data_IF_649198120198
#
_entry.id   IF_649198120198
#
_cell.length_a   1.000
_cell.length_b   1.000
_cell.length_c   1.000
_cell.angle_alpha   90.00
_cell.angle_beta   90.00
_cell.angle_gamma   90.00
#
_symmetry.space_group_name_H-M   'P 1'
#
loop_
_entity.id
_entity.type
_entity.pdbx_description
1 polymer ?
#
# COMPACT_ATOMS: atom_id res chain seq x y z
N UNK A 1 -29.56 -4.82 -0.56
CA UNK A 1 -27.89 -3.79 0.06
C UNK A 1 -26.74 -4.78 1.05
N UNK A 2 -26.30 -4.61 0.05
CA UNK A 2 -24.87 -5.60 1.02
C UNK A 2 -24.27 -4.89 1.89
N UNK A 3 -23.93 -5.08 3.34
CA UNK A 3 -23.28 -4.36 4.39
C UNK A 3 -21.98 -5.09 4.51
N UNK A 4 -20.72 -4.35 3.65
CA UNK A 4 -19.36 -4.88 4.12
C UNK A 4 -18.31 -4.01 5.09
N UNK A 5 -17.96 -4.55 6.44
CA UNK A 5 -17.28 -4.01 7.03
C UNK A 5 -15.65 -4.60 6.82
N UNK A 6 -14.76 -3.11 6.54
CA UNK A 6 -13.33 -3.37 6.89
C UNK A 6 -13.07 -3.47 8.43
N UNK A 7 -12.14 -4.41 8.73
CA UNK A 7 -11.45 -3.77 10.46
C UNK A 7 -10.01 -3.79 9.67
N UNK A 8 -9.40 -2.54 10.08
CA UNK A 8 -7.96 -2.46 10.30
C UNK A 8 -7.45 -2.37 11.48
N UNK A 9 -6.12 -2.11 11.32
CA UNK A 9 -5.44 -1.52 13.10
C UNK A 9 -5.46 -0.41 13.23
N UNK A 10 -5.25 0.45 12.45
CA UNK A 10 -5.08 1.72 12.50
C UNK A 10 -5.42 2.89 11.25
N UNK A 11 -6.38 4.29 11.06
CA UNK A 11 -6.90 4.43 10.19
C UNK A 11 -5.81 5.68 9.66
N UNK A 12 -4.31 5.92 9.75
CA UNK A 12 -3.17 6.36 8.91
C UNK A 12 -3.06 6.67 7.38
N UNK A 13 -2.25 7.63 6.67
CA UNK A 13 -2.25 7.18 5.45
C UNK A 13 -1.04 5.70 5.26
N UNK A 14 -1.42 5.15 4.38
CA UNK A 14 -0.71 4.03 4.45
C UNK A 14 -1.46 3.28 3.27
N UNK A 15 -0.67 1.93 2.73
CA UNK A 15 -1.45 1.19 0.85
C UNK A 15 -2.57 0.41 1.66
N UNK A 16 -2.61 -0.13 2.82
CA UNK A 16 -4.13 -0.77 3.10
C UNK A 16 -4.88 0.09 3.39
N UNK A 17 -4.78 1.06 3.84
CA UNK A 17 -6.31 2.34 4.22
C UNK A 17 -6.28 3.09 3.52
N UNK A 18 -5.31 3.38 2.19
CA UNK A 18 -6.06 3.47 0.86
C UNK A 18 -6.71 2.66 -0.07
N UNK A 19 -6.72 1.41 0.30
CA UNK A 19 -7.22 0.04 -0.56
C UNK A 19 -8.41 0.13 0.08
N UNK A 20 -8.46 0.23 1.47
CA UNK A 20 -9.86 -0.10 2.17
C UNK A 20 -10.62 1.08 2.03
N UNK A 21 -10.52 2.36 1.89
CA UNK A 21 -10.97 3.75 0.97
C UNK A 21 -11.75 3.74 -0.15
N UNK A 22 -10.51 3.03 -1.29
CA UNK A 22 -10.99 3.02 -2.23
C UNK A 22 -11.82 1.95 -2.57
N UNK A 23 -12.21 0.72 -1.77
CA UNK A 23 -13.14 -0.28 -1.92
C UNK A 23 -14.35 0.03 -1.19
N UNK A 24 -14.50 1.54 -0.52
CA UNK A 24 -15.72 1.77 -0.38
C UNK A 24 -16.13 2.56 -1.62
N UNK A 25 -15.33 3.38 -2.16
CA UNK A 25 -15.64 3.65 -3.73
C UNK A 25 -16.08 2.68 -4.96
N UNK A 26 -15.39 2.20 -5.13
CA UNK A 26 -15.25 0.95 -6.35
C UNK A 26 -16.17 -0.23 -5.55
N UNK A 27 -16.70 -0.78 -4.56
CA UNK A 27 -17.06 -1.55 -3.55
C UNK A 27 -18.69 -1.95 -4.35
N UNK A 28 -19.30 -1.22 -5.74
CA UNK A 28 -20.06 -1.60 -6.17
C UNK A 28 -21.90 -0.71 -5.81
N UNK A 29 -22.73 -0.64 -6.50
CA UNK A 29 -23.68 0.43 -6.54
C UNK A 29 -24.58 0.07 -5.45
N UNK A 30 -25.04 -1.50 -4.81
CA UNK A 30 -25.86 -2.09 -3.92
C UNK A 30 -24.92 -2.46 -2.51
N UNK A 31 -23.91 -1.77 -2.35
CA UNK A 31 -22.94 -1.71 -1.32
C UNK A 31 -22.74 -0.94 -0.48
N UNK A 32 -22.93 -1.18 1.06
CA UNK A 32 -22.76 0.02 2.13
C UNK A 32 -21.48 -0.60 2.80
N UNK A 33 -20.43 0.29 2.47
CA UNK A 33 -18.94 -0.27 2.97
C UNK A 33 -18.71 0.68 4.46
N UNK A 34 -18.08 -0.07 5.60
CA UNK A 34 -18.00 0.85 6.75
C UNK A 34 -16.41 0.55 6.98
N UNK A 35 -15.67 1.34 7.52
CA UNK A 35 -13.97 0.70 7.91
C UNK A 35 -14.03 0.88 9.52
N UNK A 36 -13.45 0.17 10.14
CA UNK A 36 -13.47 -0.09 11.57
C UNK A 36 -12.20 0.08 11.81
N UNK A 37 -11.46 0.84 12.20
CA UNK A 37 -10.16 1.08 13.10
C UNK A 37 -10.20 1.14 14.43
N UNK A 38 -9.31 -0.44 14.56
CA UNK A 38 -9.37 -0.59 16.42
C UNK A 38 -8.70 0.54 17.08
N UNK A 39 -7.59 1.36 16.66
CA UNK A 39 -6.83 2.41 17.21
C UNK A 39 -7.02 3.54 17.03
N UNK A 40 -7.00 4.69 17.32
CA UNK A 40 -6.81 6.05 17.54
C UNK A 40 -8.44 6.37 17.55
N UNK A 41 -7.99 8.29 17.55
CA UNK A 41 -9.52 8.75 17.24
C UNK A 41 -10.01 9.28 16.62
N UNK A 42 -11.03 9.32 15.89
CA UNK A 42 -11.43 9.81 14.59
C UNK A 42 -11.14 11.03 14.14
N UNK A 43 -11.77 12.48 15.20
CA UNK A 43 -11.63 13.63 15.22
C UNK A 43 -9.84 13.42 14.33
N UNK A 44 -9.11 13.20 15.63
CA UNK A 44 -7.19 13.73 15.22
C UNK A 44 -7.09 12.39 13.87
N UNK A 45 -7.44 11.26 13.57
CA UNK A 45 -7.25 10.54 12.25
C UNK A 45 -7.21 11.63 11.38
N UNK A 46 -8.90 12.12 11.16
CA UNK A 46 -9.49 13.55 9.74
C UNK A 46 -8.52 14.53 10.00
N UNK A 47 -7.82 15.17 11.14
CA UNK A 47 -6.88 16.08 11.13
C UNK A 47 -5.61 15.78 10.38
N UNK A 48 -5.04 14.41 10.63
CA UNK A 48 -3.84 13.93 10.16
C UNK A 48 -4.25 13.56 8.80
N UNK A 49 -5.14 13.36 8.19
CA UNK A 49 -5.04 12.77 6.90
C UNK A 49 -6.55 13.64 6.52
N UNK A 50 -6.69 14.59 6.08
CA UNK A 50 -7.87 15.54 5.28
C UNK A 50 -9.02 14.58 4.50
N UNK A 51 -8.30 13.43 3.61
CA UNK A 51 -8.67 12.26 2.41
C UNK A 51 -9.96 11.75 3.19
N UNK A 52 -9.99 11.59 4.99
CA UNK A 52 -10.73 10.89 5.22
C UNK A 52 -12.39 11.73 5.28
N UNK A 53 -12.44 12.64 5.50
CA UNK A 53 -13.48 13.79 5.45
C UNK A 53 -14.51 13.33 4.63
N UNK A 54 -15.00 12.75 4.08
CA UNK A 54 -15.91 12.54 2.56
C UNK A 54 -16.34 11.38 3.49
N UNK A 55 -15.48 10.37 4.08
CA UNK A 55 -16.13 9.05 4.60
C UNK A 55 -16.39 9.10 6.58
N UNK A 56 -16.51 10.54 6.99
CA UNK A 56 -16.86 10.62 7.98
C UNK A 56 -17.86 9.41 8.39
N UNK A 57 -18.78 9.19 7.89
CA UNK A 57 -19.77 8.20 8.35
C UNK A 57 -19.87 6.98 8.50
N UNK A 58 -18.60 6.68 7.35
CA UNK A 58 -18.35 5.34 7.20
C UNK A 58 -17.02 4.82 7.79
N UNK A 59 -16.29 5.57 9.12
CA UNK A 59 -15.29 4.91 9.68
C UNK A 59 -16.01 4.98 10.75
N UNK A 60 -15.12 4.28 11.73
CA UNK A 60 -15.80 3.95 13.24
C UNK A 60 -14.37 3.77 13.89
N UNK A 61 -14.60 4.38 15.33
CA UNK A 61 -13.11 4.22 16.17
C UNK A 61 -13.17 3.50 17.34
N UNK A 62 -12.40 2.23 17.44
CA UNK A 62 -12.98 2.13 19.06
C UNK A 62 -11.45 2.92 20.16
N UNK A 63 -10.63 2.93 19.65
CA UNK A 63 -9.56 3.72 20.95
C UNK A 63 -9.29 2.96 20.99
N UNK A 64 -8.58 1.79 20.77
CA UNK A 64 -8.01 0.78 21.40
C UNK A 64 -6.61 1.02 22.27
N UNK A 65 -6.46 0.83 23.21
CA UNK A 65 -5.21 1.30 23.86
C UNK A 65 -4.05 -0.33 23.87
N UNK A 66 -3.02 0.19 23.94
CA UNK A 66 -1.75 -1.24 23.42
C UNK A 66 -2.32 -2.45 24.37
N UNK A 67 -1.84 -3.41 24.04
CA UNK A 67 -2.34 -4.95 25.05
C UNK A 67 -3.25 -5.64 24.29
N UNK A 68 -3.73 -7.04 24.63
CA UNK A 68 -4.80 -7.49 24.31
C UNK A 68 -5.90 -7.08 25.75
N UNK A 69 -7.56 -6.71 24.52
CA UNK A 69 -8.33 -6.19 25.00
C UNK A 69 -9.72 -7.06 25.12
N UNK A 70 -9.71 -8.12 25.86
CA UNK A 70 -11.28 -9.01 25.08
C UNK A 70 -12.53 -8.52 25.20
N UNK A 71 -12.63 -7.70 25.99
CA UNK A 71 -14.16 -7.02 25.38
C UNK A 71 -14.85 -5.84 24.42
N UNK A 72 -12.91 -5.92 23.71
CA UNK A 72 -13.25 -5.49 22.16
C UNK A 72 -14.27 -6.33 21.40
N UNK A 73 -13.87 -7.89 21.67
CA UNK A 73 -14.27 -8.44 20.32
C UNK A 73 -15.75 -8.47 20.92
N UNK A 74 -16.34 -8.64 22.25
CA UNK A 74 -17.76 -8.69 22.47
C UNK A 74 -18.54 -6.84 21.38
N UNK A 75 -17.65 -6.02 21.79
CA UNK A 75 -18.30 -4.84 21.69
C UNK A 75 -18.26 -4.28 19.97
N UNK A 76 -17.15 -5.29 19.45
CA UNK A 76 -17.53 -5.75 17.55
C UNK A 76 -18.51 -5.95 17.46
N UNK A 77 -18.54 -7.35 18.17
CA UNK A 77 -20.29 -8.83 17.56
C UNK A 77 -20.90 -7.55 17.93
N UNK A 78 -21.42 -7.51 19.07
CA UNK A 78 -22.47 -5.99 18.98
C UNK A 78 -22.62 -4.96 17.86
N UNK A 79 -21.50 -4.22 17.43
CA UNK A 79 -22.32 -3.12 16.56
C UNK A 79 -21.98 -4.39 14.76
N UNK A 80 -21.11 -5.04 14.79
CA UNK A 80 -21.33 -6.08 13.10
C UNK A 80 -22.96 -6.51 13.36
N UNK A 81 -23.54 -6.40 14.29
CA UNK A 81 -24.87 -7.51 14.79
C UNK A 81 -26.30 -6.00 14.52
N UNK A 82 -25.66 -4.66 14.82
CA UNK A 82 -26.58 -3.48 14.90
C UNK A 82 -26.64 -2.97 13.39
N UNK A 83 -25.28 -3.26 12.78
CA UNK A 83 -25.27 -3.25 11.21
C UNK A 83 -25.73 -4.33 10.15
N UNK A 84 -25.84 -5.07 10.61
CA UNK A 84 -26.34 -5.91 9.65
C UNK A 84 -25.40 -6.50 8.75
N UNK A 85 -24.14 -6.55 9.55
CA UNK A 85 -22.53 -6.84 8.41
C UNK A 85 -23.16 -8.50 7.92
N UNK A 86 -23.37 -7.45 6.07
CA UNK A 86 -22.93 -9.60 5.22
C UNK A 86 -21.51 -10.07 5.51
N UNK A 87 -20.99 -9.08 5.13
CA UNK A 87 -19.25 -9.07 5.48
C UNK A 87 -18.28 -8.57 6.34
N UNK A 88 -17.67 -9.50 6.68
CA UNK A 88 -16.43 -8.83 7.19
C UNK A 88 -15.04 -9.18 6.59
N UNK A 89 -14.18 -7.95 6.32
CA UNK A 89 -13.07 -8.03 5.70
C UNK A 89 -11.97 -7.67 7.01
N UNK A 90 -11.18 -8.69 7.12
CA UNK A 90 -9.81 -8.12 7.83
C UNK A 90 -8.79 -7.46 7.54
N UNK A 91 -7.40 -7.15 8.14
CA UNK A 91 -6.69 -6.75 7.36
C UNK A 91 -5.36 -6.73 8.19
N UNK A 92 -4.45 -7.81 8.38
CA UNK A 92 -3.65 -8.28 9.10
C UNK A 92 -4.03 -9.73 10.67
N UNK A 93 -2.93 -9.17 11.30
CA UNK A 93 -3.37 -10.27 12.36
C UNK A 93 -4.07 -9.83 13.56
N UNK A 94 -4.19 -8.57 13.95
CA UNK A 94 -4.45 -7.86 14.63
C UNK A 94 -6.10 -7.75 14.53
N UNK A 95 -6.51 -6.80 13.35
CA UNK A 95 -8.09 -7.08 12.65
C UNK A 95 -8.42 -8.57 12.51
N UNK A 96 -7.64 -9.60 12.54
CA UNK A 96 -8.08 -11.06 12.69
C UNK A 96 -8.08 -11.46 13.68
N UNK A 97 -7.83 -11.30 14.67
CA UNK A 97 -8.10 -11.53 16.29
C UNK A 97 -9.43 -10.95 16.41
N UNK A 98 -9.14 -9.31 16.48
CA UNK A 98 -10.87 -8.71 17.39
C UNK A 98 -11.70 -8.77 16.20
N UNK A 99 -11.57 -8.83 14.72
CA UNK A 99 -12.73 -8.57 13.62
C UNK A 99 -12.69 -9.99 13.25
N UNK A 100 -12.47 -10.97 12.95
CA UNK A 100 -12.89 -12.32 12.72
C UNK A 100 -13.29 -13.23 14.35
N UNK A 101 -12.86 -12.76 15.57
CA UNK A 101 -13.34 -13.43 16.25
C UNK A 101 -14.42 -12.80 16.62
N UNK A 102 -15.27 -11.56 16.25
CA UNK A 102 -16.68 -10.69 16.13
C UNK A 102 -17.37 -11.23 15.28
N UNK A 103 -16.70 -11.38 14.10
CA UNK A 103 -17.53 -11.67 13.27
C UNK A 103 -18.42 -13.50 13.24
N UNK A 104 -17.58 -14.36 14.12
CA UNK A 104 -17.69 -15.18 14.36
C UNK A 104 -19.12 -15.26 15.37
N UNK A 105 -19.20 -14.43 16.36
CA UNK A 105 -19.96 -14.42 17.32
C UNK A 105 -21.18 -13.49 16.97
N UNK A 106 -21.26 -12.57 15.69
CA UNK A 106 -22.24 -11.54 15.13
C UNK A 106 -22.75 -12.83 14.38
N UNK A 107 -22.16 -13.90 14.19
CA UNK A 107 -22.84 -15.14 13.00
C UNK A 107 -22.84 -14.42 11.44
N UNK A 108 -21.72 -13.67 11.06
CA UNK A 108 -21.53 -13.46 9.61
C UNK A 108 -21.25 -13.96 8.74
N UNK A 109 -22.06 -13.66 7.44
CA UNK A 109 -22.04 -14.58 6.34
C UNK A 109 -21.27 -14.72 5.40
N UNK A 110 -20.10 -14.38 5.67
CA UNK A 110 -19.10 -14.03 4.97
C UNK A 110 -18.05 -13.29 5.84
N UNK A 111 -16.57 -13.75 5.82
CA UNK A 111 -15.34 -13.55 6.68
C UNK A 111 -14.40 -13.85 5.44
N UNK A 112 -13.79 -12.83 5.23
CA UNK A 112 -12.37 -12.61 4.08
C UNK A 112 -11.55 -11.96 5.12
N UNK A 113 -10.11 -12.63 5.19
CA UNK A 113 -8.92 -12.14 5.73
C UNK A 113 -7.73 -12.10 4.77
N UNK A 114 -7.47 -10.65 4.09
CA UNK A 114 -6.56 -10.11 3.95
C UNK A 114 -5.04 -9.92 4.39
N UNK A 115 -3.84 -10.98 3.86
CA UNK A 115 -2.29 -10.86 4.38
C UNK A 115 -1.70 -9.57 3.22
N UNK A 116 -1.52 -8.52 3.98
CA UNK A 116 -0.80 -7.45 2.99
C UNK A 116 0.98 -7.80 3.07
N UNK A 117 1.39 -8.49 3.97
CA UNK A 117 3.27 -8.48 3.95
C UNK A 117 2.38 -10.44 4.83
N UNK A 118 4.30 -11.01 4.84
CA UNK A 118 4.40 -12.05 5.56
C UNK A 118 5.16 -12.25 6.57
N UNK A 119 5.90 -11.04 6.35
CA UNK A 119 7.34 -10.67 7.30
C UNK A 119 7.10 -11.24 9.21
N UNK A 120 5.91 -11.29 9.41
CA UNK A 120 5.68 -11.10 11.02
C UNK A 120 5.52 -12.49 11.09
N UNK A 121 5.31 -13.43 10.24
CA UNK A 121 5.41 -14.77 10.42
C UNK A 121 7.09 -15.47 10.57
N UNK A 122 7.63 -14.99 10.52
CA UNK A 122 9.06 -15.16 10.69
C UNK A 122 9.60 -15.32 12.45
N UNK A 123 8.80 -14.68 13.10
CA UNK A 123 8.66 -14.61 14.40
C UNK A 123 7.56 -15.81 14.86
N UNK A 124 8.38 -16.77 15.32
CA UNK A 124 7.56 -18.36 15.87
C UNK A 124 5.84 -18.35 16.55
N UNK A 125 6.22 -17.13 17.67
CA UNK A 125 5.05 -16.93 18.48
C UNK A 125 4.00 -16.27 17.77
N UNK A 126 4.29 -15.86 16.27
CA UNK A 126 3.50 -14.71 15.86
C UNK A 126 2.94 -15.87 14.80
N UNK A 127 3.49 -16.72 14.28
CA UNK A 127 3.52 -18.08 13.31
C UNK A 127 2.01 -18.80 14.12
N UNK A 128 2.45 -18.87 14.98
CA UNK A 128 1.51 -19.99 16.23
C UNK A 128 0.21 -19.25 16.17
N UNK A 129 0.22 -17.95 16.57
CA UNK A 129 -0.98 -17.39 17.03
C UNK A 129 -1.78 -17.20 15.55
N UNK A 130 -1.09 -16.83 14.46
CA UNK A 130 -1.95 -16.22 13.41
C UNK A 130 -2.57 -17.96 12.78
N UNK A 131 -2.01 -19.45 12.84
CA UNK A 131 -2.07 -20.56 12.12
C UNK A 131 -3.50 -21.15 13.28
N UNK A 132 -3.62 -20.75 14.46
CA UNK A 132 -4.78 -20.96 15.40
C UNK A 132 -5.52 -20.29 15.27
N UNK A 133 -5.95 -18.71 14.86
CA UNK A 133 -6.63 -17.54 14.51
C UNK A 133 -7.08 -18.22 13.20
N UNK A 134 -6.81 -18.94 12.53
CA UNK A 134 -6.87 -18.90 11.75
C UNK A 134 -7.89 -20.68 10.85
N UNK A 135 -7.26 -21.18 11.99
CA UNK A 135 -8.09 -22.61 12.02
C UNK A 135 -9.25 -22.30 12.70
N UNK A 136 -9.48 -21.85 13.95
CA UNK A 136 -10.76 -20.90 14.56
C UNK A 136 -11.58 -20.57 14.24
N UNK A 137 -11.17 -19.66 12.61
CA UNK A 137 -11.95 -18.48 12.49
C UNK A 137 -12.34 -19.27 10.99
N UNK A 138 -11.58 -19.28 10.44
CA UNK A 138 -11.90 -20.18 9.16
C UNK A 138 -12.15 -19.01 8.18
N UNK A 139 -11.56 -17.99 7.67
CA UNK A 139 -11.71 -17.06 6.77
C UNK A 139 -11.56 -17.56 5.51
N UNK A 140 -12.11 -16.84 4.34
CA UNK A 140 -11.64 -16.58 3.16
C UNK A 140 -10.12 -16.43 2.88
N UNK A 141 -9.21 -17.43 3.15
CA UNK A 141 -7.92 -16.20 3.17
C UNK A 141 -7.54 -15.85 2.14
N UNK A 142 -6.91 -14.60 1.56
CA UNK A 142 -6.31 -13.57 0.50
C UNK A 142 -4.87 -12.99 0.76
N UNK A 143 -4.07 -13.26 0.22
CA UNK A 143 -2.62 -12.76 -0.16
C UNK A 143 -3.12 -11.52 -1.23
N UNK A 144 -2.06 -10.59 -1.24
CA UNK A 144 -2.07 -9.39 -2.08
C UNK A 144 -1.22 -9.49 -2.90
N UNK A 145 0.14 -10.68 -2.80
CA UNK A 145 0.94 -10.78 -3.73
C UNK A 145 1.02 -12.65 -4.08
N UNK A 146 1.69 -12.92 -4.80
CA UNK A 146 1.85 -14.32 -5.16
C UNK A 146 2.96 -14.59 -4.09
N UNK A 147 4.45 -13.52 -3.78
CA UNK A 147 5.25 -13.97 -2.87
C UNK A 147 4.96 -13.94 -1.74
N UNK A 148 3.68 -13.19 -1.33
CA UNK A 148 2.82 -13.61 0.04
C UNK A 148 2.56 -14.45 0.09
N UNK A 149 1.34 -15.17 -0.73
CA UNK A 149 1.20 -16.31 -0.85
C UNK A 149 1.71 -17.57 -0.48
N UNK A 150 3.12 -17.48 -1.02
CA UNK A 150 3.77 -18.57 -0.97
C UNK A 150 4.33 -18.69 0.01
N UNK A 151 5.13 -17.11 0.89
CA UNK A 151 5.26 -17.87 2.23
C UNK A 151 4.06 -17.67 3.25
N UNK A 152 3.19 -17.51 2.98
CA UNK A 152 2.04 -18.20 3.95
C UNK A 152 2.25 -19.63 3.82
N UNK A 153 1.54 -19.98 2.53
CA UNK A 153 1.59 -21.55 2.53
C UNK A 153 2.53 -22.13 3.25
N UNK A 154 4.31 -22.08 2.68
CA UNK A 154 5.37 -22.41 3.44
C UNK A 154 5.43 -22.62 5.05
N UNK A 155 5.19 -21.00 5.57
CA UNK A 155 4.68 -21.14 6.73
C UNK A 155 3.67 -21.60 7.86
N UNK A 156 2.59 -21.64 7.47
CA UNK A 156 1.57 -21.93 8.22
C UNK A 156 0.69 -23.43 7.76
N UNK A 157 1.24 -24.10 6.38
CA UNK A 157 1.34 -25.10 6.23
C UNK A 157 -0.54 -24.81 5.43
N UNK A 158 -0.88 -24.19 4.68
CA UNK A 158 -2.11 -23.69 4.10
C UNK A 158 -2.25 -23.32 2.63
N UNK A 159 -3.11 -24.20 2.00
CA UNK A 159 -2.67 -24.32 0.69
C UNK A 159 -4.12 -23.43 0.01
N UNK A 160 -4.78 -23.21 0.55
CA UNK A 160 -6.14 -22.90 0.27
C UNK A 160 -5.98 -21.22 0.47
N UNK A 161 -5.06 -20.48 -0.58
CA UNK A 161 -5.15 -19.32 -0.26
C UNK A 161 -5.73 -18.47 -1.87
N UNK A 162 -6.52 -17.59 -1.68
CA UNK A 162 -7.03 -16.78 -2.99
C UNK A 162 -5.75 -15.61 -3.60
N UNK A 163 -5.56 -15.00 -4.25
CA UNK A 163 -4.68 -14.10 -4.43
C UNK A 163 -5.05 -12.87 -4.94
N UNK A 164 -5.40 -11.67 -4.83
CA UNK A 164 -6.14 -10.69 -5.37
C UNK A 164 -5.32 -9.48 -5.17
N UNK A 165 -4.20 -9.08 -6.49
CA UNK A 165 -3.29 -7.61 -6.12
C UNK A 165 -4.14 -6.55 -5.85
N UNK A 166 -3.20 -5.87 -4.78
CA UNK A 166 -3.82 -4.47 -4.67
C UNK A 166 -3.90 -3.11 -6.05
N UNK A 167 -4.73 -2.92 -6.38
CA UNK A 167 -5.15 -1.88 -7.22
C UNK A 167 -5.33 -0.20 -6.86
N UNK A 168 -4.95 0.21 -8.06
CA UNK A 168 -4.97 2.05 -7.78
C UNK A 168 -6.37 2.55 -8.73
N UNK A 169 -6.27 4.00 -8.17
CA UNK A 169 -7.26 4.49 -9.47
C UNK A 169 -7.10 4.62 -10.69
N UNK A 170 -6.77 4.21 -11.37
CA UNK A 170 -5.95 4.29 -12.72
C UNK A 170 -6.80 5.53 -13.59
N UNK A 171 -7.86 6.74 -13.12
CA UNK A 171 -8.72 7.61 -13.56
C UNK A 171 -8.16 8.61 -13.03
N UNK A 172 -7.42 8.71 -11.79
CA UNK A 172 -6.86 9.57 -10.75
C UNK A 172 -5.71 9.61 -10.91
N UNK A 173 -4.98 8.54 -11.35
CA UNK A 173 -3.41 8.28 -11.55
C UNK A 173 -3.21 8.23 -13.45
N UNK A 174 -2.88 9.63 -14.28
CA UNK A 174 -2.85 9.60 -15.46
C UNK A 174 -1.58 10.48 -15.96
N UNK A 175 -1.23 9.86 -17.24
CA UNK A 175 0.04 10.86 -17.79
C UNK A 175 -0.19 12.43 -17.42
N UNK A 176 0.79 13.78 -17.42
CA UNK A 176 0.40 14.81 -17.35
C UNK A 176 1.62 15.52 -18.06
N UNK A 177 1.70 17.22 -18.08
CA UNK A 177 2.81 17.90 -18.68
C UNK A 177 3.41 17.86 -17.23
N UNK A 178 4.91 17.27 -17.50
CA UNK A 178 5.88 17.40 -16.50
C UNK A 178 6.73 18.35 -16.68
N UNK A 179 6.71 19.84 -17.26
CA UNK A 179 7.44 20.96 -16.89
C UNK A 179 6.25 21.36 -16.16
N UNK A 180 4.95 21.53 -15.92
CA UNK A 180 4.62 22.61 -15.50
C UNK A 180 3.98 21.83 -14.12
N UNK A 181 3.94 20.28 -13.83
CA UNK A 181 3.84 19.12 -12.79
C UNK A 181 4.83 19.84 -11.94
N UNK A 182 6.40 19.86 -12.64
CA UNK A 182 7.70 20.54 -11.86
C UNK A 182 7.44 22.09 -11.25
N UNK A 183 7.20 22.64 -12.03
CA UNK A 183 6.75 24.58 -11.81
C UNK A 183 5.85 24.33 -10.67
N UNK A 184 4.55 23.66 -10.59
CA UNK A 184 3.52 23.70 -8.74
C UNK A 184 4.66 23.04 -8.05
N UNK A 185 5.16 22.01 -8.20
CA UNK A 185 6.22 21.88 -7.01
C UNK A 185 7.56 22.16 -6.52
N UNK A 186 7.75 23.55 -7.53
CA UNK A 186 9.08 23.86 -7.07
C UNK A 186 10.21 23.09 -7.87
N UNK A 187 10.24 22.31 -8.74
CA UNK A 187 11.56 21.80 -8.60
C UNK A 187 11.97 21.71 -9.96
N UNK A 188 13.04 21.61 -10.39
CA UNK A 188 14.14 22.20 -11.39
C UNK A 188 13.70 21.59 -13.08
N UNK A 189 13.57 22.42 -13.89
CA UNK A 189 12.95 21.50 -15.31
C UNK A 189 14.01 21.20 -15.98
N UNK A 190 14.84 21.34 -16.51
CA UNK A 190 16.04 21.38 -17.02
C UNK A 190 17.01 20.42 -16.65
N UNK A 191 16.85 19.16 -16.07
CA UNK A 191 17.04 17.75 -15.28
C UNK A 191 16.61 16.71 -15.27
N UNK A 192 17.20 15.45 -14.74
CA UNK A 192 16.80 13.72 -14.51
C UNK A 192 16.69 13.97 -13.72
N UNK A 193 15.02 13.98 -13.34
CA UNK A 193 14.33 14.00 -11.80
C UNK A 193 13.85 12.16 -11.78
N UNK A 194 14.90 11.62 -10.76
CA UNK A 194 14.11 10.21 -9.38
C UNK A 194 13.17 10.71 -8.59
N UNK A 195 12.37 10.33 -8.71
CA UNK A 195 11.19 10.26 -7.69
C UNK A 195 11.00 9.26 -6.48
N UNK A 196 11.14 9.19 -5.42
CA UNK A 196 10.89 7.90 -4.01
C UNK A 196 9.42 8.69 -3.47
N UNK A 197 8.41 7.95 -3.22
CA UNK A 197 7.34 8.56 -1.97
C UNK A 197 6.84 7.13 -1.39
N UNK A 198 6.62 7.21 0.24
CA UNK A 198 6.66 7.01 1.05
C UNK A 198 7.03 6.98 2.38
N UNK A 199 6.77 6.42 3.45
CA UNK A 199 7.29 7.18 4.72
C UNK A 199 8.89 7.04 4.70
N UNK A 200 9.24 7.99 5.10
CA UNK A 200 10.62 7.97 5.73
C UNK A 200 11.04 7.16 6.72
N UNK A 201 11.08 5.99 6.44
CA UNK A 201 11.59 4.70 7.50
C UNK A 201 12.66 3.90 7.09
N UNK A 202 13.33 3.35 7.96
CA UNK A 202 14.68 2.69 7.26
C UNK A 202 14.41 1.78 6.79
N UNK A 203 13.16 0.80 6.35
CA UNK A 203 12.21 -0.27 5.78
C UNK A 203 11.87 0.14 4.42
N UNK A 204 12.02 1.30 4.40
CA UNK A 204 11.74 2.20 2.64
C UNK A 204 13.14 2.45 2.17
N UNK A 205 14.38 2.08 2.84
CA UNK A 205 15.47 1.76 1.91
C UNK A 205 15.83 3.64 1.43
N UNK A 206 15.51 4.98 1.55
CA UNK A 206 15.43 5.88 0.93
C UNK A 206 17.26 6.42 0.98
N UNK A 207 17.52 5.97 2.26
CA UNK A 207 19.41 6.06 2.35
C UNK A 207 19.88 5.31 1.35
N UNK A 208 19.30 4.05 0.81
CA UNK A 208 20.45 3.52 -0.15
C UNK A 208 20.32 4.61 -1.67
N UNK A 209 18.98 4.48 -1.86
CA UNK A 209 18.94 5.76 -3.01
C UNK A 209 19.47 6.39 -2.76
N UNK A 210 20.00 7.69 -1.66
CA UNK A 210 20.89 8.48 -1.86
C UNK A 210 22.16 8.41 -2.00
N UNK A 211 22.52 7.09 -1.27
CA UNK A 211 24.02 6.27 -1.70
C UNK A 211 23.87 6.19 -3.31
N UNK A 212 23.13 5.32 -3.80
CA UNK A 212 22.75 5.24 -5.36
C UNK A 212 22.99 6.79 -6.24
N UNK A 213 22.50 7.74 -5.91
CA UNK A 213 22.47 8.98 -6.40
C UNK A 213 24.21 9.79 -6.41
N UNK A 214 24.84 9.27 -5.27
CA UNK A 214 26.25 9.99 -5.03
C UNK A 214 27.29 9.34 -6.34
N UNK A 215 26.47 8.11 -6.73
CA UNK A 215 27.15 7.45 -8.21
C UNK A 215 26.72 8.22 -9.48
N UNK A 216 25.70 8.92 -9.71
CA UNK A 216 25.06 9.31 -10.59
C UNK A 216 25.61 10.49 -11.23
N UNK A 217 25.76 10.96 -12.12
CA UNK A 217 26.01 12.33 -12.85
C UNK A 217 25.58 13.31 -12.30
N UNK A 218 25.85 14.44 -12.17
CA UNK A 218 25.35 15.52 -11.62
C UNK A 218 24.07 16.21 -12.11
N UNK A 219 23.60 16.25 -13.05
CA UNK A 219 22.14 16.31 -13.86
C UNK A 219 21.27 15.27 -13.22
N UNK A 220 21.39 14.73 -12.68
CA UNK A 220 20.69 13.18 -12.10
C UNK A 220 20.13 13.73 -10.54
N UNK A 221 18.71 14.20 -10.69
CA UNK A 221 18.04 14.58 -8.78
C UNK A 221 16.90 13.63 -8.03
N UNK A 222 17.17 13.84 -6.95
CA UNK A 222 16.37 12.62 -6.33
C UNK A 222 14.85 13.93 -5.99
N UNK A 223 14.35 13.33 -5.51
CA UNK A 223 12.88 13.80 -5.25
C UNK A 223 12.16 13.06 -4.17
N UNK A 224 11.90 13.07 -2.61
CA UNK A 224 11.60 12.64 -1.77
C UNK A 224 10.37 13.13 -1.25
N UNK A 225 9.27 12.69 -1.35
CA UNK A 225 8.04 12.54 -0.76
C UNK A 225 7.59 11.64 0.31
N UNK A 226 7.23 11.96 1.02
CA UNK A 226 6.78 11.77 2.18
C UNK A 226 7.21 12.21 3.98
N UNK A 227 7.33 11.43 4.66
CA UNK A 227 7.84 12.08 6.25
C UNK A 227 7.60 10.99 6.95
N UNK A 228 8.73 10.98 8.15
CA UNK A 228 8.96 9.64 8.94
C UNK A 228 10.12 9.98 9.82
N UNK A 229 10.78 8.95 10.45
CA UNK A 229 11.60 9.00 11.82
C UNK A 229 12.90 8.75 11.66
N UNK A 230 12.81 8.68 9.71
CA UNK A 230 14.40 8.68 8.98
C UNK A 230 15.12 9.86 8.76
N UNK A 231 13.76 11.15 8.83
CA UNK A 231 13.84 12.35 8.07
C UNK A 231 15.56 13.43 8.15
N UNK A 232 15.58 13.41 9.37
CA UNK A 232 16.40 13.88 10.21
C UNK A 232 17.89 13.60 10.28
N UNK A 233 18.32 11.82 9.63
CA UNK A 233 19.17 10.88 9.41
C UNK A 233 19.45 11.00 7.88
N UNK A 234 18.36 11.10 7.19
CA UNK A 234 18.56 11.12 5.52
C UNK A 234 18.97 12.99 5.39
N UNK A 235 18.55 14.14 5.54
CA UNK A 235 18.97 15.22 5.64
C UNK A 235 20.79 15.68 5.82
N UNK A 236 20.90 14.70 7.47
CA UNK A 236 22.55 14.56 7.36
C UNK A 236 23.53 13.69 6.47
N UNK A 237 22.69 12.28 5.71
CA UNK A 237 23.08 11.91 4.73
C UNK A 237 23.46 13.22 3.60
N UNK A 238 22.64 13.31 3.32
CA UNK A 238 22.33 14.62 2.08
C UNK A 238 23.67 15.42 2.14
N UNK A 239 23.91 16.15 3.11
CA UNK A 239 24.73 16.84 3.37
C UNK A 239 26.14 16.77 4.09
N UNK A 240 26.01 15.48 4.33
CA UNK A 240 27.53 14.44 4.16
C UNK A 240 28.45 14.12 3.08
N UNK A 241 27.33 13.48 1.82
CA UNK A 241 27.51 13.84 0.28
C UNK A 241 27.41 14.63 -0.15
N UNK A 242 27.33 15.68 0.34
CA UNK A 242 27.78 17.13 -0.34
C UNK A 242 26.34 16.95 -1.48
N UNK A 243 25.24 16.22 -1.34
CA UNK A 243 23.91 16.27 -2.29
C UNK A 243 23.10 17.77 -1.90
N UNK A 244 23.43 18.48 -1.29
CA UNK A 244 21.91 19.02 -0.76
C UNK A 244 21.63 20.21 -2.33
N UNK A 245 22.35 20.08 -3.53
CA UNK A 245 21.36 20.97 -4.41
C UNK A 245 20.89 19.63 -4.94
N UNK A 246 20.89 18.52 -5.21
CA UNK A 246 20.54 17.30 -5.89
C UNK A 246 19.67 16.41 -5.30
N UNK A 247 19.17 16.99 -3.79
CA UNK A 247 17.99 16.22 -3.31
C UNK A 247 17.30 17.29 -2.87
N UNK A 248 15.51 16.44 -3.03
CA UNK A 248 14.61 17.80 -2.97
C UNK A 248 13.97 16.74 -1.86
N UNK A 249 13.26 17.51 -0.86
CA UNK A 249 12.35 17.02 0.49
C UNK A 249 11.22 17.74 0.36
N UNK A 250 9.66 16.98 -0.08
CA UNK A 250 8.89 17.80 -0.44
C UNK A 250 7.84 17.35 0.94
N UNK A 251 8.30 17.03 1.65
CA UNK A 251 7.32 16.23 2.70
C UNK A 251 5.97 15.71 2.41
N UNK A 252 5.12 15.52 3.18
CA UNK A 252 3.81 15.22 3.06
C UNK A 252 3.24 15.44 1.47
N UNK A 253 2.80 15.14 0.31
CA UNK A 253 2.08 15.96 -0.50
C UNK A 253 0.63 14.98 -0.79
N UNK A 254 -0.30 15.83 -0.41
CA UNK A 254 -1.35 15.36 -0.84
C UNK A 254 -1.61 15.09 -2.36
N UNK A 255 -1.67 15.97 -3.60
CA UNK A 255 -1.94 15.66 -5.17
C UNK A 255 -0.39 14.96 -5.88
N UNK A 256 -0.51 13.02 -4.90
CA UNK A 256 0.56 12.73 -5.91
C UNK A 256 0.60 12.29 -7.22
N UNK A 257 -0.62 12.85 -7.97
CA UNK A 257 -0.89 12.58 -9.39
C UNK A 257 0.78 13.38 -9.82
N UNK A 258 0.45 14.94 -9.37
CA UNK A 258 1.51 15.92 -9.46
C UNK A 258 3.11 15.44 -9.81
N UNK A 259 2.97 14.40 -8.84
CA UNK A 259 4.40 13.94 -8.09
C UNK A 259 4.89 13.73 -9.14
N UNK A 260 4.16 12.45 -9.36
CA UNK A 260 4.68 11.25 -10.52
C UNK A 260 4.61 11.65 -11.49
N UNK A 261 3.86 12.81 -12.22
CA UNK A 261 3.93 13.57 -13.30
C UNK A 261 5.01 14.52 -13.70
N UNK A 262 5.85 14.55 -12.57
CA UNK A 262 7.15 15.32 -12.59
C UNK A 262 8.37 14.69 -13.04
N UNK A 263 8.24 13.57 -12.62
CA UNK A 263 9.58 12.43 -12.48
C UNK A 263 9.45 12.05 -14.34
N UNK A 264 11.26 11.72 -14.01
CA UNK A 264 11.71 11.01 -15.41
C UNK A 264 11.74 9.14 -14.95
N UNK A 265 11.84 8.77 -13.47
CA UNK A 265 11.82 7.47 -13.19
C UNK A 265 11.83 7.63 -11.82
N UNK A 266 10.89 7.07 -11.33
CA UNK A 266 10.17 6.29 -9.75
C UNK A 266 11.48 5.12 -9.71
N UNK A 267 11.55 4.95 -8.42
CA UNK A 267 12.63 4.24 -7.58
C UNK A 267 12.11 3.88 -6.45
N UNK A 268 11.73 2.47 -5.92
CA UNK A 268 11.24 1.98 -4.54
C UNK A 268 11.97 1.20 -3.89
N UNK A 269 13.47 1.75 -3.13
CA UNK A 269 14.33 1.15 -2.97
C UNK A 269 14.28 0.42 -1.20
N UNK A 270 13.09 -0.06 -1.45
CA UNK A 270 12.70 -0.74 -0.33
C UNK A 270 13.61 -1.75 0.52
N UNK A 271 13.59 -2.59 1.85
CA UNK A 271 14.50 -3.43 2.18
C UNK A 271 13.27 -4.80 2.62
N UNK A 272 11.72 -4.02 2.58
CA UNK A 272 10.66 -4.95 2.54
C UNK A 272 9.29 -4.31 2.36
N UNK A 273 8.54 -5.17 1.83
CA UNK A 273 7.03 -4.56 0.51
C UNK A 273 5.98 -6.02 1.01
N UNK A 274 4.99 -5.60 0.74
CA UNK A 274 4.04 -6.50 0.79
C UNK A 274 3.61 -6.56 -0.80
N UNK A 275 2.71 -5.66 -1.00
CA UNK A 275 2.02 -5.01 -2.33
C UNK A 275 2.26 -3.66 -2.67
N UNK A 276 3.22 -3.27 -3.07
CA UNK A 276 3.38 -1.59 -2.93
C UNK A 276 2.65 -0.51 -3.99
N UNK A 277 1.92 0.32 -3.16
CA UNK A 277 0.46 1.04 -4.52
C UNK A 277 1.83 1.93 -5.03
N UNK A 278 3.16 2.61 -5.00
CA UNK A 278 3.53 3.59 -5.38
C UNK A 278 4.48 3.49 -6.75
N UNK A 279 4.51 2.16 -7.22
CA UNK A 279 5.21 1.91 -8.41
C UNK A 279 3.94 1.88 -9.46
N UNK A 280 2.78 0.81 -9.23
CA UNK A 280 1.79 1.26 -9.96
C UNK A 280 1.29 2.20 -9.65
N UNK A 281 0.98 3.27 -9.30
CA UNK A 281 0.63 4.80 -9.28
C UNK A 281 1.60 5.49 -10.38
N UNK A 282 2.89 5.48 -10.11
CA UNK A 282 3.97 5.94 -10.93
C UNK A 282 4.11 5.32 -12.17
N UNK A 283 3.60 3.83 -12.67
CA UNK A 283 3.42 3.60 -14.04
C UNK A 283 2.34 3.86 -14.67
N UNK A 284 1.29 4.34 -13.58
CA UNK A 284 -0.06 4.49 -14.63
C UNK A 284 0.20 6.05 -14.88
N UNK A 285 0.82 6.86 -14.03
CA UNK A 285 0.95 8.29 -14.57
C UNK A 285 1.96 7.83 -16.47
N UNK A 286 2.81 7.12 -16.17
CA UNK A 286 3.20 6.85 -17.80
C UNK A 286 4.92 7.20 -17.28
N UNK A 287 5.18 6.47 -16.07
CA UNK A 287 6.54 6.70 -15.15
C UNK A 287 7.48 5.27 -15.22
N UNK A 288 8.25 4.89 -15.69
CA UNK A 288 9.01 3.48 -15.24
C UNK A 288 9.64 3.76 -13.94
N UNK A 289 9.53 2.78 -13.37
CA UNK A 289 9.61 2.30 -12.11
C UNK A 289 10.76 1.21 -11.87
N UNK A 290 11.86 1.86 -11.02
CA UNK A 290 13.30 0.41 -10.56
C UNK A 290 12.46 0.40 -9.17
N UNK A 291 12.04 -0.73 -8.70
CA UNK A 291 12.11 -1.41 -7.13
C UNK A 291 13.32 -2.27 -6.94
N UNK A 292 13.13 -2.27 -5.49
CA UNK A 292 13.93 -4.01 -4.82
C UNK A 292 13.40 -4.81 -5.07
N UNK A 293 14.17 -5.86 -5.25
CA UNK A 293 13.58 -7.79 -5.39
C UNK A 293 13.30 -7.93 -4.29
N UNK A 294 11.93 -7.13 -3.67
CA UNK A 294 11.40 -7.38 -2.10
C UNK A 294 10.10 -7.81 -1.83
N UNK A 295 9.36 -8.79 -1.60
CA UNK A 295 8.17 -9.35 -1.37
C UNK A 295 7.48 -9.68 -2.40
N UNK A 296 6.28 -8.54 -2.33
CA UNK A 296 6.15 -8.59 -4.15
C UNK A 296 6.12 -6.93 -4.73
N UNK A 297 7.10 -6.24 -5.01
CA UNK A 297 7.28 -5.02 -5.58
C UNK A 297 7.56 -5.37 -6.72
N UNK A 298 7.99 -6.44 -7.48
CA UNK A 298 8.90 -7.29 -8.62
C UNK A 298 6.85 -7.47 -9.39
N UNK A 299 6.14 -7.81 -8.69
CA UNK A 299 4.61 -8.25 -9.03
C UNK A 299 3.87 -6.70 -9.27
N UNK A 300 4.15 -5.64 -9.39
CA UNK A 300 4.02 -4.55 -9.65
C UNK A 300 4.12 -3.76 -10.78
N UNK A 301 5.59 -4.93 -11.64
CA UNK A 301 5.90 -4.30 -12.38
C UNK A 301 5.71 -4.49 -13.54
N UNK A 302 5.77 -3.50 -14.69
CA UNK A 302 5.47 -3.78 -16.70
C UNK A 302 6.90 -3.90 -16.79
N UNK A 303 7.22 -5.49 -17.13
CA UNK A 303 8.87 -5.75 -17.13
C UNK A 303 9.29 -5.35 -18.43
N UNK A 304 8.59 -4.77 -19.26
CA UNK A 304 9.14 -3.73 -20.99
C UNK A 304 9.91 -2.83 -20.49
N UNK A 305 9.34 -1.99 -19.24
CA UNK A 305 9.85 -0.82 -19.07
C UNK A 305 10.12 -0.32 -17.79
N UNK A 306 9.75 -1.41 -17.06
CA UNK A 306 10.52 -1.37 -15.67
C UNK A 306 11.68 -2.36 -15.12
N UNK A 307 12.03 -2.03 -14.14
CA UNK A 307 13.10 -3.02 -13.85
C UNK A 307 13.10 -2.84 -12.07
N UNK A 308 13.71 -4.27 -11.66
CA UNK A 308 14.16 -4.39 -10.36
C UNK A 308 15.89 -5.00 -9.78
N UNK A 309 16.47 -4.86 -9.24
CA UNK A 309 17.51 -4.38 -8.38
C UNK A 309 17.53 -5.79 -6.96
N UNK A 310 18.63 -6.07 -6.62
CA UNK A 310 19.04 -6.67 -5.25
C UNK A 310 18.27 -5.34 -4.60
N UNK A 311 17.87 -5.58 -3.20
CA UNK A 311 17.65 -4.88 -2.28
C UNK A 311 18.94 -4.37 -1.50
N UNK A 312 19.26 -3.41 -1.02
CA UNK A 312 20.77 -3.06 -0.11
C UNK A 312 21.28 -2.99 -1.24
N UNK A 313 21.70 -2.33 -2.42
CA UNK A 313 22.76 -2.56 -3.10
C UNK A 313 22.80 -1.55 -4.37
N UNK A 314 23.16 0.03 -3.27
CA UNK A 314 23.19 1.41 -3.80
C UNK A 314 24.06 1.23 -5.25
N UNK A 315 25.22 0.60 -5.25
CA UNK A 315 25.95 0.66 -6.71
C UNK A 315 25.18 -0.03 -7.90
N UNK A 316 24.44 -1.29 -7.41
CA UNK A 316 23.62 -1.63 -8.60
C UNK A 316 22.39 -0.85 -9.18
N UNK A 317 21.83 -0.43 -7.72
CA UNK A 317 20.91 0.75 -7.83
C UNK A 317 21.01 1.84 -8.85
N UNK A 318 22.50 2.45 -8.40
CA UNK A 318 22.53 3.67 -9.26
C UNK A 318 23.09 3.00 -11.03
N UNK A 319 23.91 1.92 -11.30
CA UNK A 319 23.61 1.30 -12.70
C UNK A 319 22.51 1.00 -13.26
N UNK A 320 21.42 0.20 -12.88
CA UNK A 320 20.13 0.14 -13.56
C UNK A 320 19.56 1.23 -13.31
N UNK A 321 19.58 2.66 -12.33
CA UNK A 321 18.88 4.30 -12.88
C UNK A 321 19.80 4.68 -13.79
N UNK A 322 20.76 4.37 -13.96
CA UNK A 322 21.53 5.31 -15.25
C UNK A 322 21.37 4.73 -16.27
N UNK A 323 20.81 3.69 -16.36
CA UNK A 323 20.45 2.90 -17.77
C UNK A 323 19.02 3.06 -18.20
N UNK A 324 18.62 3.06 -17.37
CA UNK A 324 16.72 3.46 -17.48
C UNK A 324 16.69 4.87 -17.69
N UNK A 325 17.16 5.60 -17.14
CA UNK A 325 17.34 7.25 -17.38
C UNK A 325 17.83 7.50 -19.22
N UNK A 326 18.59 6.55 -19.59
CA UNK A 326 19.30 7.00 -21.23
C UNK A 326 18.34 6.08 -21.71
N UNK A 327 17.68 4.89 -21.22
CA UNK A 327 16.63 4.23 -22.30
C UNK A 327 15.43 5.06 -23.17
N UNK A 328 15.61 4.86 -23.96
CA UNK A 328 14.18 5.26 -24.70
C UNK A 328 13.41 3.68 -24.66
N UNK A 329 11.81 3.70 -24.18
CA UNK A 329 10.71 3.02 -24.38
C UNK A 329 9.77 2.83 -25.71
N UNK A 330 9.90 2.11 -26.08
CA UNK A 330 8.32 1.98 -27.07
C UNK A 330 7.02 1.54 -26.56
N UNK A 331 7.21 1.19 -25.25
CA UNK A 331 5.85 1.02 -24.57
C UNK A 331 5.55 2.05 -23.38
N UNK A 332 4.14 1.93 -23.08
CA UNK A 332 3.82 3.09 -21.92
C UNK A 332 3.70 1.71 -20.88
N UNK A 333 4.34 2.23 -19.63
CA UNK A 333 4.19 1.33 -18.69
C UNK A 333 2.15 1.43 -18.04
N UNK A 334 1.96 2.48 -18.77
CA UNK A 334 0.33 2.81 -18.14
C UNK A 334 -0.61 1.71 -18.84
N UNK A 335 -0.31 0.79 -19.86
CA UNK A 335 -1.21 0.36 -20.36
C UNK A 335 -0.97 -1.13 -19.73
N UNK A 336 -0.25 -1.43 -19.36
CA UNK A 336 0.25 -2.51 -18.19
C UNK A 336 -1.02 -2.27 -16.98
N UNK A 337 -1.22 -1.56 -16.27
CA UNK A 337 -1.65 -0.98 -15.11
C UNK A 337 -3.04 -0.35 -15.40
N UNK A 338 -3.73 -0.21 -16.31
CA UNK A 338 -4.66 -0.39 -17.28
C UNK A 338 -5.19 -1.71 -17.19
N UNK A 339 -4.63 -2.43 -17.56
CA UNK A 339 -5.11 -3.66 -17.38
C UNK A 339 -4.48 -5.06 -16.68
N UNK A 340 -4.06 -4.42 -15.51
CA UNK A 340 -3.65 -5.38 -14.61
C UNK A 340 -3.82 -5.19 -12.82
N UNK A 341 -3.43 -3.36 -12.83
CA UNK A 341 -3.50 -3.04 -11.66
C UNK A 341 -4.81 -1.84 -11.32
N UNK A 342 -5.80 -1.66 -12.12
CA UNK A 342 -6.79 -1.45 -11.88
C UNK A 342 -7.78 -1.92 -10.85
N UNK A 343 -8.54 -0.63 -9.81
CA UNK A 343 -8.39 -0.80 -8.70
C UNK A 343 -10.09 -1.47 -8.94
N UNK A 344 -11.19 -1.41 -10.01
CA UNK A 344 -12.07 -1.89 -10.00
C UNK A 344 -11.98 -3.53 -10.36
N UNK A 345 -10.81 -3.61 -11.06
CA UNK A 345 -10.20 -5.53 -11.11
C UNK A 345 -10.63 -6.09 -9.52
N UNK A 346 -9.83 -5.00 -8.69
CA UNK A 346 -9.42 -5.41 -7.30
C UNK A 346 -10.72 -5.49 -6.97
N UNK A 347 -11.56 -4.52 -7.06
CA UNK A 347 -12.84 -4.57 -6.29
C UNK A 347 -13.84 -5.54 -6.61
N UNK A 348 -14.15 -6.33 -7.86
CA UNK A 348 -14.36 -7.56 -8.67
C UNK A 348 -14.23 -8.22 -7.94
N UNK A 349 -12.94 -8.48 -8.13
CA UNK A 349 -12.20 -9.94 -7.33
C UNK A 349 -12.69 -10.08 -5.85
N UNK A 350 -12.65 -9.12 -5.26
CA UNK A 350 -13.05 -9.49 -4.08
C UNK A 350 -15.04 -9.11 -3.91
N UNK A 351 -15.41 -8.83 -4.57
CA UNK A 351 -17.40 -9.06 -5.12
C UNK A 351 -17.29 -10.44 -4.91
N UNK A 352 -16.58 -11.05 -5.82
CA UNK A 352 -16.78 -12.76 -6.36
C UNK A 352 -16.62 -13.49 -5.01
N UNK A 353 -15.89 -13.06 -4.00
CA UNK A 353 -15.66 -13.63 -2.80
C UNK A 353 -17.44 -13.86 -1.77
N UNK A 354 -17.76 -13.10 -2.31
CA UNK A 354 -18.77 -12.62 -1.41
C UNK A 354 -20.25 -13.72 -1.44
N UNK A 355 -21.02 -13.97 -0.56
CA UNK A 355 -22.03 -15.02 -1.29
C UNK A 355 -23.05 -14.16 -1.93
N UNK A 356 -23.92 -15.03 -3.29
CA UNK A 356 -24.61 -14.51 -4.05
C UNK A 356 -26.01 -14.74 -3.02
N UNK A 357 -26.23 -13.21 -2.56
CA UNK A 357 -27.67 -13.20 -1.98
C UNK A 357 -28.17 -13.80 -3.20
N UNK A 358 -29.37 -14.72 -2.18
CA UNK A 358 -30.68 -15.13 -2.60
C UNK A 358 -31.64 -14.54 -3.07
N UNK A 359 -31.61 -13.52 -4.63
CA UNK A 359 -32.92 -12.99 -5.45
C UNK A 359 -33.97 -13.52 -4.47
N UNK A 360 -34.16 -13.23 -3.32
CA UNK A 360 -35.50 -13.64 -3.04
C UNK A 360 -37.06 -12.77 -3.54
#
# INVERSE_FOLDING_TARGET
MTIVVHVVQHLKPGGIETMALDLIDFGGVNVRTYIISLEGKKEHAIEQWPRLKPYAENIIFFNKQPGITPLLIAKLARLLKKLKANVVHTHHIGPLLYGGLAAKLAITNCLIHTEHDAWHLNDPRRCSVQKTLLRLIQPILVADAQTVAETIRRQLNIDTIKIIPNGIDTSRFIPGNKIKAREELQLPTQIKLIGCSGRLEHVKGQHILIDALHELPSEVHLVLAGSGTMEANLHQQVSQLKLNERVHFLGRIDNMPTFYQSLDLFCLPSLNEGFPLSPLEAQSCGIPSLVSDVGGARETLCVECSEYVPSNNATLMAKSLFTMLNKHYSTSPRDFIVKHGDVRLMAERYAALRPVGNQV
#
